data_IF_205984800563
#
_entry.id   IF_205984800563
#
_cell.length_a   1.000
_cell.length_b   1.000
_cell.length_c   1.000
_cell.angle_alpha   90.00
_cell.angle_beta   90.00
_cell.angle_gamma   90.00
#
_symmetry.space_group_name_H-M   'P 1'
#
loop_
_entity.id
_entity.type
_entity.pdbx_description
1 polymer ?
#
# COMPACT_ATOMS: atom_id res chain seq x y z
N UNK A 1 -1.30 -68.72 -8.17
CA UNK A 1 -0.74 -68.06 -8.81
C UNK A 1 -1.27 -67.50 -9.69
N UNK A 2 -2.52 -66.52 -9.19
CA UNK A 2 -3.83 -65.46 -9.55
C UNK A 2 -2.79 -64.18 -9.61
N UNK A 3 -3.09 -63.24 -11.20
CA UNK A 3 -2.35 -62.15 -11.40
C UNK A 3 -4.04 -61.34 -10.83
N UNK A 4 -4.08 -60.27 -9.76
CA UNK A 4 -4.95 -59.34 -9.70
C UNK A 4 -4.58 -58.08 -10.08
N UNK A 5 -5.01 -57.84 -10.97
CA UNK A 5 -5.61 -56.61 -11.74
C UNK A 5 -6.63 -55.13 -10.55
N UNK A 6 -5.52 -54.17 -9.80
CA UNK A 6 -5.94 -53.29 -9.23
C UNK A 6 -7.04 -51.78 -10.15
N UNK A 7 -7.64 -51.44 -10.29
CA UNK A 7 -8.42 -50.40 -11.13
C UNK A 7 -8.53 -49.22 -10.47
N UNK A 8 -7.51 -48.07 -10.84
CA UNK A 8 -7.79 -47.00 -10.35
C UNK A 8 -8.32 -46.24 -10.98
N UNK A 9 -9.54 -45.49 -9.75
CA UNK A 9 -10.60 -44.84 -10.20
C UNK A 9 -9.96 -43.25 -9.95
N UNK A 10 -10.01 -42.62 -11.26
CA UNK A 10 -9.88 -41.11 -11.37
C UNK A 10 -10.67 -40.51 -11.36
N UNK A 11 -10.99 -39.58 -10.21
CA UNK A 11 -12.14 -38.61 -10.27
C UNK A 11 -11.46 -37.53 -10.88
N UNK A 12 -11.84 -37.02 -12.06
CA UNK A 12 -11.54 -35.70 -12.59
C UNK A 12 -12.22 -34.58 -12.21
N UNK A 13 -11.84 -33.77 -11.09
CA UNK A 13 -12.51 -32.72 -10.93
C UNK A 13 -12.46 -31.18 -11.74
N UNK A 14 -13.31 -30.96 -12.64
CA UNK A 14 -13.73 -29.90 -13.79
C UNK A 14 -13.38 -28.83 -13.13
N UNK A 15 -12.66 -28.06 -12.96
CA UNK A 15 -12.75 -26.08 -12.30
C UNK A 15 -13.02 -25.93 -13.64
N UNK A 16 -14.09 -25.14 -13.64
CA UNK A 16 -14.44 -23.84 -14.91
C UNK A 16 -14.14 -22.37 -14.02
N UNK A 17 -13.19 -21.89 -15.00
CA UNK A 17 -13.10 -21.05 -15.19
C UNK A 17 -14.23 -19.61 -15.95
N UNK A 18 -14.33 -18.75 -14.91
CA UNK A 18 -15.35 -17.72 -15.73
C UNK A 18 -14.73 -16.61 -16.27
N UNK A 19 -13.91 -16.72 -17.62
CA UNK A 19 -13.59 -15.32 -18.30
C UNK A 19 -13.95 -14.06 -18.35
N UNK A 20 -13.11 -13.30 -17.16
CA UNK A 20 -13.67 -12.16 -17.04
C UNK A 20 -12.67 -11.10 -18.77
N UNK A 21 -13.98 -10.27 -19.16
CA UNK A 21 -13.68 -9.54 -20.34
C UNK A 21 -12.95 -8.05 -20.22
N UNK A 22 -11.78 -8.11 -20.45
CA UNK A 22 -10.81 -6.99 -20.12
C UNK A 22 -11.43 -5.58 -21.01
N UNK A 23 -12.38 -4.94 -20.97
CA UNK A 23 -12.42 -3.54 -21.43
C UNK A 23 -11.27 -2.70 -21.54
N UNK A 24 -10.49 -2.60 -22.26
CA UNK A 24 -9.26 -1.61 -22.37
C UNK A 24 -9.80 -0.07 -23.19
N UNK A 25 -9.54 0.52 -22.44
CA UNK A 25 -9.81 2.07 -22.69
C UNK A 25 -8.69 2.35 -23.60
N UNK A 26 -8.41 3.29 -24.55
CA UNK A 26 -7.26 3.75 -25.25
C UNK A 26 -7.13 5.35 -24.52
N UNK A 27 -5.38 5.09 -24.50
CA UNK A 27 -4.90 6.48 -23.45
C UNK A 27 -4.68 7.86 -24.86
N UNK A 28 -5.26 9.22 -24.66
CA UNK A 28 -4.98 10.01 -25.56
C UNK A 28 -4.32 11.48 -24.78
N UNK A 29 -3.04 11.68 -25.41
CA UNK A 29 -1.98 12.15 -24.17
C UNK A 29 -2.95 14.01 -24.57
N UNK A 30 -3.05 14.74 -23.79
CA UNK A 30 -3.38 16.12 -23.97
C UNK A 30 -2.16 16.76 -23.36
N UNK A 31 -2.02 17.74 -24.49
CA UNK A 31 -1.07 18.91 -24.59
C UNK A 31 -1.68 20.22 -23.88
N UNK A 32 -0.69 20.08 -22.68
CA UNK A 32 -0.80 21.56 -22.34
C UNK A 32 -0.71 23.42 -23.30
N UNK A 33 -1.39 23.87 -22.99
CA UNK A 33 -1.96 25.14 -23.74
C UNK A 33 -1.97 26.11 -22.30
N UNK A 34 -1.11 27.07 -21.93
CA UNK A 34 -1.59 28.17 -21.11
C UNK A 34 -2.19 29.58 -22.03
N UNK A 35 -3.37 29.97 -21.51
CA UNK A 35 -3.62 30.80 -21.98
C UNK A 35 -4.72 31.86 -20.56
N UNK A 36 -3.71 33.12 -20.66
CA UNK A 36 -4.10 34.10 -20.22
C UNK A 36 -5.65 34.69 -20.57
N UNK A 37 -6.41 35.12 -19.89
CA UNK A 37 -7.72 35.87 -20.14
C UNK A 37 -7.96 36.79 -19.14
N UNK A 38 -7.37 38.04 -19.07
CA UNK A 38 -8.35 39.42 -18.22
C UNK A 38 -9.69 39.89 -18.54
N UNK A 39 -9.78 39.68 -17.41
CA UNK A 39 -11.50 40.57 -17.32
C UNK A 39 -11.54 41.57 -17.59
N UNK A 40 -12.23 42.34 -18.60
CA UNK A 40 -13.26 43.84 -18.73
C UNK A 40 -14.46 42.92 -18.19
N UNK A 41 -14.79 44.35 -17.90
CA UNK A 41 -16.67 44.50 -17.80
C UNK A 41 -17.51 45.03 -18.55
N UNK A 42 -18.13 44.13 -19.51
CA UNK A 42 -19.67 45.19 -20.23
C UNK A 42 -21.31 44.88 -19.27
N UNK A 43 -21.27 45.99 -18.73
CA UNK A 43 -22.44 46.61 -18.65
C UNK A 43 -23.96 46.31 -19.41
N UNK A 44 -24.72 44.95 -19.02
CA UNK A 44 -25.98 45.73 -19.93
C UNK A 44 -27.10 45.95 -19.17
N UNK A 45 -28.12 46.65 -19.84
CA UNK A 45 -29.30 46.93 -18.98
C UNK A 45 -30.53 46.40 -18.78
N UNK A 46 -31.02 46.71 -17.93
CA UNK A 46 -32.58 46.08 -17.09
C UNK A 46 -33.62 45.96 -18.67
N UNK A 47 -34.17 44.64 -18.53
CA UNK A 47 -35.91 44.70 -19.09
C UNK A 47 -36.15 43.94 -18.23
N UNK A 48 -36.95 44.45 -17.62
CA UNK A 48 -38.24 43.59 -16.42
C UNK A 48 -39.31 43.25 -17.86
N UNK A 49 -39.53 41.92 -17.64
CA UNK A 49 -40.80 42.05 -17.92
C UNK A 49 -41.66 40.17 -17.10
N UNK A 50 -42.14 40.70 -16.58
CA UNK A 50 -43.33 39.57 -15.63
C UNK A 50 -44.13 39.14 -16.14
N UNK A 51 -43.94 38.09 -15.63
CA UNK A 51 -45.24 36.73 -16.29
C UNK A 51 -44.94 35.18 -15.20
N UNK A 52 -46.25 34.83 -14.59
CA UNK A 52 -45.81 34.03 -12.97
C UNK A 52 -45.81 32.81 -13.22
N UNK A 53 -44.98 32.49 -12.33
CA UNK A 53 -44.92 30.77 -11.62
C UNK A 53 -44.52 29.82 -12.55
N UNK A 54 -43.15 29.77 -12.92
CA UNK A 54 -42.99 28.04 -12.84
C UNK A 54 -42.14 27.55 -11.53
N UNK A 55 -42.66 27.48 -10.72
CA UNK A 55 -42.04 26.37 -9.28
C UNK A 55 -41.83 25.15 -9.86
N UNK A 56 -40.36 25.21 -10.90
CA UNK A 56 -39.45 23.87 -11.05
C UNK A 56 -39.18 23.28 -9.60
N UNK A 57 -39.62 22.13 -9.44
CA UNK A 57 -39.47 21.59 -8.15
C UNK A 57 -37.82 21.54 -8.48
N UNK A 58 -37.37 22.42 -7.64
CA UNK A 58 -35.55 21.99 -7.42
C UNK A 58 -35.66 20.80 -6.93
N UNK A 59 -35.37 19.64 -7.65
CA UNK A 59 -35.21 18.47 -7.30
C UNK A 59 -33.61 18.70 -6.61
N UNK A 60 -33.39 18.38 -5.34
CA UNK A 60 -32.62 18.27 -4.68
C UNK A 60 -31.54 16.81 -5.22
N UNK A 61 -31.30 17.39 -6.74
CA UNK A 61 -29.81 16.30 -6.82
C UNK A 61 -28.89 15.63 -6.04
N UNK A 62 -29.29 14.92 -5.74
CA UNK A 62 -28.29 14.36 -4.34
C UNK A 62 -26.85 13.77 -5.40
N UNK A 63 -25.93 14.46 -4.70
CA UNK A 63 -24.75 14.67 -5.03
C UNK A 63 -23.70 13.54 -4.40
N UNK A 64 -22.42 13.11 -4.42
CA UNK A 64 -21.73 12.02 -3.61
C UNK A 64 -21.66 12.82 -2.72
N UNK A 65 -20.69 13.95 -3.05
CA UNK A 65 -20.65 14.94 -1.35
C UNK A 65 -21.36 15.50 -1.26
N UNK A 66 -22.81 15.50 -1.49
CA UNK A 66 -23.37 16.22 -0.38
C UNK A 66 -24.15 14.97 0.86
N UNK A 67 -24.16 13.77 -0.02
CA UNK A 67 -24.25 12.59 0.86
C UNK A 67 -23.34 12.27 1.60
N UNK A 68 -22.23 12.37 1.09
CA UNK A 68 -21.03 12.18 2.55
C UNK A 68 -20.59 13.66 3.60
N UNK A 69 -21.46 14.74 3.58
CA UNK A 69 -21.20 15.22 4.30
C UNK A 69 -22.75 15.32 5.15
N UNK A 70 -24.04 14.94 4.75
CA UNK A 70 -25.20 14.46 5.49
C UNK A 70 -24.61 13.37 6.21
N UNK A 71 -24.15 12.58 5.61
CA UNK A 71 -23.35 11.01 6.69
C UNK A 71 -22.83 11.48 7.25
N UNK A 72 -21.88 12.30 7.46
CA UNK A 72 -20.98 13.28 8.54
C UNK A 72 -21.74 13.95 9.67
N UNK A 73 -22.94 14.67 9.20
CA UNK A 73 -23.36 15.12 10.04
C UNK A 73 -25.02 14.31 11.05
N UNK A 74 -25.08 13.13 10.15
CA UNK A 74 -25.91 12.29 10.58
C UNK A 74 -24.82 11.28 11.60
N UNK A 75 -23.77 11.02 11.83
CA UNK A 75 -23.12 10.20 12.33
C UNK A 75 -22.32 11.41 13.80
N UNK A 76 -22.38 12.46 13.48
CA UNK A 76 -21.84 13.28 14.67
C UNK A 76 -23.25 13.40 15.57
N UNK A 77 -24.52 13.15 15.32
CA UNK A 77 -25.66 13.12 15.96
C UNK A 77 -25.89 11.71 16.43
N UNK A 78 -24.76 10.72 16.07
CA UNK A 78 -25.33 9.65 17.04
C UNK A 78 -25.88 8.60 16.07
N UNK A 79 -26.83 9.20 14.71
CA UNK A 79 -27.03 8.61 14.11
C UNK A 79 -26.71 7.63 12.87
N UNK A 80 -25.93 6.75 13.58
CA UNK A 80 -24.55 5.94 13.16
C UNK A 80 -25.56 5.06 11.60
N UNK A 81 -26.78 4.48 11.79
CA UNK A 81 -27.42 3.26 10.81
C UNK A 81 -27.44 4.33 9.48
N UNK A 82 -28.25 5.68 9.75
CA UNK A 82 -28.63 6.59 8.69
C UNK A 82 -27.24 7.38 7.92
N UNK A 83 -26.35 7.62 8.58
CA UNK A 83 -24.93 7.35 8.14
C UNK A 83 -24.53 6.65 7.23
N UNK A 84 -24.66 5.69 7.99
CA UNK A 84 -23.98 4.27 6.92
C UNK A 84 -24.94 4.83 5.11
N UNK A 85 -26.56 4.68 5.27
CA UNK A 85 -26.99 4.63 4.56
C UNK A 85 -26.65 5.75 3.31
N UNK A 86 -26.30 6.92 3.89
CA UNK A 86 -25.36 8.25 3.50
C UNK A 86 -24.81 8.10 2.16
N UNK A 87 -23.32 6.87 2.92
CA UNK A 87 -22.22 6.80 2.91
C UNK A 87 -22.60 5.50 1.89
N UNK A 88 -23.37 4.92 1.79
CA UNK A 88 -23.45 3.48 0.32
C UNK A 88 -23.94 4.32 -0.74
N UNK A 89 -25.12 4.90 -0.31
CA UNK A 89 -25.56 6.25 -1.33
C UNK A 89 -24.74 7.01 -2.25
N UNK A 90 -23.57 7.89 -0.95
CA UNK A 90 -22.69 8.14 -1.91
C UNK A 90 -21.72 7.56 -2.94
N UNK A 91 -21.57 6.23 -2.25
CA UNK A 91 -20.48 5.81 -2.99
C UNK A 91 -21.12 4.75 -4.94
N UNK A 92 -22.60 4.95 -4.22
CA UNK A 92 -23.36 4.73 -5.61
C UNK A 92 -23.70 5.70 -6.88
N UNK A 93 -23.43 6.56 -6.51
CA UNK A 93 -23.97 7.98 -6.81
C UNK A 93 -22.36 8.49 -8.32
N UNK A 94 -21.69 7.89 -8.55
CA UNK A 94 -20.23 7.89 -9.24
C UNK A 94 -19.77 8.98 -8.42
N UNK A 95 -18.97 8.85 -7.62
CA UNK A 95 -18.00 9.67 -6.67
C UNK A 95 -17.06 9.46 -7.60
N UNK A 96 -16.12 10.81 -7.33
CA UNK A 96 -14.90 11.20 -7.47
C UNK A 96 -13.81 10.69 -6.78
N UNK A 97 -12.46 10.08 -7.44
CA UNK A 97 -11.91 9.16 -5.92
C UNK A 97 -11.10 9.92 -4.65
N UNK A 98 -11.88 11.13 -4.50
CA UNK A 98 -12.02 12.23 -2.77
C UNK A 98 -12.89 11.76 -2.26
N UNK A 99 -14.02 11.92 -3.12
CA UNK A 99 -15.41 11.66 -2.13
C UNK A 99 -15.38 10.33 -1.90
N UNK A 100 -15.23 9.24 -2.98
CA UNK A 100 -15.23 7.46 -2.59
C UNK A 100 -14.13 7.10 -1.61
N UNK A 101 -12.57 8.02 -0.99
CA UNK A 101 -12.01 7.82 -0.49
C UNK A 101 -12.87 8.32 0.99
N UNK A 102 -13.44 9.14 1.02
CA UNK A 102 -13.95 10.11 2.27
C UNK A 102 -15.23 8.89 2.54
N UNK A 103 -16.23 8.89 1.50
CA UNK A 103 -17.11 7.94 1.61
C UNK A 103 -16.99 6.45 2.66
N UNK A 104 -15.70 6.06 2.04
CA UNK A 104 -15.02 4.34 1.97
C UNK A 104 -14.60 4.66 3.85
N UNK A 105 -13.88 5.82 3.93
CA UNK A 105 -13.59 5.84 5.40
C UNK A 105 -14.62 6.20 6.29
N UNK A 106 -15.26 7.36 6.32
CA UNK A 106 -16.43 7.17 6.91
C UNK A 106 -17.53 6.43 7.50
N UNK A 107 -17.66 5.22 6.15
CA UNK A 107 -18.11 3.94 6.39
C UNK A 107 -17.28 3.21 6.82
N UNK A 108 -16.24 3.19 7.53
CA UNK A 108 -15.39 2.10 7.95
C UNK A 108 -15.84 2.68 9.56
N UNK A 109 -15.82 4.27 9.50
CA UNK A 109 -15.40 4.83 11.07
C UNK A 109 -17.20 4.02 11.61
N UNK A 110 -18.11 4.53 11.10
CA UNK A 110 -19.30 4.14 11.10
C UNK A 110 -19.25 2.50 11.86
N UNK A 111 -18.75 1.10 10.64
CA UNK A 111 -18.69 0.18 11.32
C UNK A 111 -17.63 -0.03 12.73
N UNK A 112 -16.44 0.87 12.81
CA UNK A 112 -16.04 0.46 13.92
C UNK A 112 -17.26 1.00 15.16
N UNK A 113 -17.40 2.10 14.93
CA UNK A 113 -18.44 2.15 16.31
C UNK A 113 -19.62 1.15 16.36
N UNK A 114 -19.94 0.66 15.50
CA UNK A 114 -21.14 -0.46 15.75
C UNK A 114 -20.25 -2.04 16.24
N UNK A 115 -18.76 -1.74 16.89
CA UNK A 115 -18.32 -3.09 16.73
C UNK A 115 -18.11 -3.76 15.51
N UNK A 116 -18.66 -3.60 14.16
CA UNK A 116 -18.62 -4.41 12.81
C UNK A 116 -16.79 -4.63 12.47
N UNK A 117 -15.80 -4.98 13.44
CA UNK A 117 -14.45 -4.74 13.20
C UNK A 117 -13.68 -5.33 11.95
N UNK A 118 -14.61 -6.67 11.04
CA UNK A 118 -14.66 -6.94 10.31
C UNK A 118 -14.80 -6.10 8.52
N UNK A 119 -16.31 -5.71 9.24
CA UNK A 119 -16.45 -4.84 7.78
C UNK A 119 -15.84 -3.43 7.97
N UNK A 120 -15.49 -2.36 8.72
CA UNK A 120 -14.75 -1.61 9.18
C UNK A 120 -13.23 -2.04 8.21
N UNK A 121 -12.45 -3.32 8.71
CA UNK A 121 -11.31 -3.31 8.01
C UNK A 121 -11.29 -3.34 6.20
N UNK A 122 -12.55 -4.26 5.94
CA UNK A 122 -12.90 -4.24 4.76
C UNK A 122 -12.45 -2.79 3.61
N UNK A 123 -13.64 -1.67 4.73
CA UNK A 123 -13.96 -0.63 3.85
C UNK A 123 -12.34 -0.20 3.62
N UNK A 124 -11.29 -0.28 4.83
CA UNK A 124 -10.23 0.39 4.94
C UNK A 124 -9.27 -0.23 4.16
N UNK A 125 -9.41 -1.05 3.78
CA UNK A 125 -8.40 -2.21 2.49
C UNK A 125 -8.62 -1.40 1.37
N UNK A 126 -10.36 -1.13 0.97
CA UNK A 126 -10.22 -0.74 -0.13
C UNK A 126 -9.96 0.98 -0.14
N UNK A 127 -10.20 1.55 1.05
CA UNK A 127 -9.67 3.30 1.04
C UNK A 127 -8.09 3.03 0.59
N UNK A 128 -7.25 1.95 1.55
CA UNK A 128 -5.73 2.06 1.01
C UNK A 128 -5.42 1.51 -0.52
N UNK A 129 -6.00 0.40 -0.99
CA UNK A 129 -5.64 0.28 -1.79
C UNK A 129 -6.01 1.03 -3.00
N UNK A 130 -7.29 1.24 -3.13
CA UNK A 130 -7.95 1.88 -4.67
C UNK A 130 -8.05 3.36 -4.82
N UNK A 131 -7.55 4.03 -3.00
CA UNK A 131 -8.03 5.68 -3.10
C UNK A 131 -6.52 5.90 -2.86
N UNK A 132 -5.41 5.07 -2.25
CA UNK A 132 -4.04 5.70 -1.46
C UNK A 132 -4.46 6.69 -0.30
N UNK A 133 -5.53 5.63 0.63
CA UNK A 133 -5.80 6.88 1.89
C UNK A 133 -4.31 6.47 2.71
N UNK A 134 -4.03 7.47 3.45
CA UNK A 134 -3.00 7.36 4.25
C UNK A 134 -3.00 6.75 5.59
N UNK A 135 -2.20 5.50 5.63
CA UNK A 135 -2.78 4.49 6.91
C UNK A 135 -2.38 5.22 7.78
N UNK A 136 -1.52 6.88 8.18
CA UNK A 136 -1.02 7.45 9.75
C UNK A 136 -2.95 7.73 10.02
N UNK A 137 -3.33 8.18 9.25
CA UNK A 137 -4.74 8.56 9.00
C UNK A 137 -5.43 7.82 9.86
N UNK A 138 -5.85 6.55 9.61
CA UNK A 138 -6.17 5.43 10.34
C UNK A 138 -5.74 5.13 11.78
N UNK A 139 -4.58 5.17 11.93
CA UNK A 139 -3.51 5.06 13.42
C UNK A 139 -4.19 6.44 13.92
N UNK A 140 -4.56 7.45 13.73
CA UNK A 140 -5.11 8.64 14.44
C UNK A 140 -6.28 9.28 15.27
N UNK A 141 -7.27 8.23 14.18
CA UNK A 141 -8.48 8.43 14.30
C UNK A 141 -9.22 8.15 16.01
N UNK A 142 -10.19 8.82 16.36
CA UNK A 142 -10.52 8.69 17.54
C UNK A 142 -11.32 7.53 17.62
N UNK A 143 -12.21 7.79 16.65
CA UNK A 143 -13.51 6.66 15.77
C UNK A 143 -12.78 5.45 15.64
N UNK A 144 -11.79 5.29 15.17
CA UNK A 144 -11.42 3.57 15.10
C UNK A 144 -10.47 3.47 16.27
N UNK A 145 -10.33 3.83 17.33
CA UNK A 145 -9.90 3.01 18.55
C UNK A 145 -10.16 1.93 19.00
N UNK A 146 -11.74 1.86 18.41
CA UNK A 146 -12.01 0.30 19.29
C UNK A 146 -11.56 -0.93 18.22
N UNK A 147 -11.65 -0.47 16.60
CA UNK A 147 -11.32 -1.44 16.04
C UNK A 147 -9.64 -1.36 16.35
N UNK A 148 -9.09 -0.57 16.45
CA UNK A 148 -7.16 -0.96 16.78
C UNK A 148 -7.14 -1.81 17.31
N UNK A 149 -7.34 -2.05 18.46
CA UNK A 149 -7.77 -3.40 19.20
C UNK A 149 -7.79 -4.60 18.85
N UNK A 150 -8.78 -4.97 17.96
CA UNK A 150 -9.22 -5.72 17.07
C UNK A 150 -8.08 -7.08 16.53
N UNK A 151 -8.41 -7.98 16.60
CA UNK A 151 -7.48 -9.15 15.27
C UNK A 151 -7.16 -8.77 13.82
N UNK A 152 -8.82 -8.30 13.68
CA UNK A 152 -8.73 -7.39 12.40
C UNK A 152 -7.85 -6.30 11.52
N UNK A 153 -7.89 -5.22 12.98
CA UNK A 153 -6.65 -4.37 12.67
C UNK A 153 -5.36 -4.65 12.25
N UNK A 154 -5.06 -5.44 13.24
CA UNK A 154 -3.76 -6.18 13.17
C UNK A 154 -3.39 -7.13 11.62
N UNK A 155 -4.17 -7.84 11.08
CA UNK A 155 -4.08 -8.26 10.44
C UNK A 155 -4.35 -7.16 8.96
N UNK A 156 -4.97 -6.00 8.99
CA UNK A 156 -4.79 -4.72 8.29
C UNK A 156 -3.02 -4.26 8.31
N UNK A 157 -2.94 -3.90 9.69
CA UNK A 157 -1.92 -3.62 9.81
C UNK A 157 -0.40 -4.32 9.20
N UNK A 158 -0.73 -5.38 9.34
CA UNK A 158 0.29 -6.37 8.97
C UNK A 158 0.34 -6.34 7.29
N UNK A 159 -0.83 -6.23 6.52
CA UNK A 159 -1.01 -6.17 5.21
C UNK A 159 -0.34 -5.32 4.74
N UNK A 160 -0.73 -4.06 5.17
CA UNK A 160 -0.28 -2.71 4.98
C UNK A 160 1.35 -2.61 5.20
N UNK A 161 1.69 -3.16 6.42
CA UNK A 161 3.44 -3.17 6.19
C UNK A 161 3.66 -3.94 5.37
N UNK A 162 3.13 -5.19 4.96
CA UNK A 162 3.78 -6.13 3.84
C UNK A 162 3.42 -5.26 2.59
N UNK A 163 2.93 -4.27 2.31
CA UNK A 163 2.46 -3.92 1.29
C UNK A 163 2.09 -4.96 -0.41
N UNK A 164 1.63 -4.31 -0.97
CA UNK A 164 1.08 -5.69 -2.11
C UNK A 164 -0.19 -4.88 -3.21
N UNK A 165 -0.62 -5.80 -3.65
CA UNK A 165 -2.14 -5.56 -4.49
C UNK A 165 -3.21 -4.79 -3.80
N UNK A 166 -3.31 -6.12 -2.71
CA UNK A 166 -4.64 -5.68 -1.83
C UNK A 166 -4.68 -5.10 -1.10
N UNK A 167 -3.75 -4.09 -0.63
CA UNK A 167 -3.72 -2.69 0.59
C UNK A 167 -2.82 -1.95 -0.34
N UNK A 168 -2.44 -1.60 -1.38
CA UNK A 168 -1.18 -0.67 -2.39
C UNK A 168 0.36 -0.16 -1.24
N UNK A 169 0.91 0.30 -1.35
CA UNK A 169 2.29 0.37 -1.20
C UNK A 169 2.55 1.56 -0.45
N UNK A 170 1.67 2.75 0.26
CA UNK A 170 2.10 3.65 0.68
C UNK A 170 2.61 3.68 1.93
N UNK A 171 1.77 3.13 2.90
CA UNK A 171 2.10 3.04 4.04
C UNK A 171 3.95 2.46 4.45
N UNK A 172 4.29 0.97 2.95
CA UNK A 172 5.14 0.33 3.60
C UNK A 172 5.97 1.21 3.14
N UNK A 173 5.80 2.16 2.01
CA UNK A 173 7.07 3.31 1.28
C UNK A 173 7.43 4.59 2.54
N UNK A 174 6.40 4.84 3.10
CA UNK A 174 6.62 5.59 4.27
C UNK A 174 7.68 5.17 5.51
N UNK A 175 7.29 3.89 5.62
CA UNK A 175 8.20 3.16 6.49
C UNK A 175 9.32 2.59 5.98
N UNK A 176 9.36 2.46 4.62
CA UNK A 176 11.05 2.19 3.84
C UNK A 176 11.57 3.92 3.94
N UNK A 177 10.98 4.90 3.78
CA UNK A 177 12.08 6.38 3.97
C UNK A 177 12.10 6.26 5.25
N UNK A 178 11.79 6.04 6.41
CA UNK A 178 11.88 6.44 7.79
C UNK A 178 13.38 5.65 7.99
N UNK A 179 13.21 4.35 7.10
CA UNK A 179 14.15 3.24 7.59
C UNK A 179 15.48 3.63 6.91
N UNK A 180 15.23 4.47 5.76
CA UNK A 180 16.29 4.54 4.90
C UNK A 180 17.28 5.60 5.44
N UNK A 181 16.48 6.94 6.25
CA UNK A 181 16.76 7.41 6.98
C UNK A 181 18.08 6.79 8.20
N UNK A 182 17.49 6.25 8.90
CA UNK A 182 18.56 5.46 10.20
C UNK A 182 19.45 4.50 9.70
N UNK A 183 19.03 3.77 8.49
CA UNK A 183 20.11 3.08 7.79
C UNK A 183 20.65 3.29 6.28
N UNK A 184 21.70 4.68 5.81
CA UNK A 184 21.86 5.07 4.61
C UNK A 184 22.29 4.49 3.94
N UNK A 185 22.22 4.37 2.29
CA UNK A 185 22.64 3.89 1.54
C UNK A 185 22.11 2.29 1.58
N UNK A 186 21.40 1.54 2.25
CA UNK A 186 21.20 0.06 2.07
C UNK A 186 20.35 0.06 0.80
N UNK A 187 19.93 0.58 -0.23
CA UNK A 187 19.69 -0.35 -1.40
C UNK A 187 20.34 -0.10 -2.52
N UNK A 188 21.72 0.64 -2.06
CA UNK A 188 23.22 1.04 -2.72
C UNK A 188 23.78 -0.57 -2.28
N UNK A 189 24.12 -0.57 -0.87
CA UNK A 189 24.76 -1.50 -0.50
C UNK A 189 24.25 -3.34 -0.83
N UNK A 190 22.89 -3.59 -1.18
CA UNK A 190 22.29 -4.19 -1.86
C UNK A 190 22.39 -4.49 -3.23
N UNK A 191 22.18 -3.04 -4.50
CA UNK A 191 22.52 -3.23 -5.74
C UNK A 191 24.03 -4.09 -5.97
N UNK A 192 24.56 -3.88 -5.35
CA UNK A 192 26.23 -4.34 -5.02
C UNK A 192 26.31 -5.24 -4.42
N UNK A 193 25.58 -6.07 -3.68
CA UNK A 193 25.54 -7.53 -3.32
C UNK A 193 25.04 -8.30 -4.36
N UNK A 194 23.94 -7.80 -5.45
CA UNK A 194 23.40 -8.67 -6.51
C UNK A 194 24.39 -8.57 -7.68
N UNK A 195 24.40 -7.51 -8.11
CA UNK A 195 25.45 -7.06 -9.15
C UNK A 195 26.48 -7.94 -9.01
N UNK A 196 27.63 -7.78 -7.97
CA UNK A 196 28.80 -8.37 -7.97
C UNK A 196 28.55 -10.18 -7.66
N UNK A 197 27.63 -10.62 -7.31
CA UNK A 197 27.13 -11.96 -7.12
C UNK A 197 26.82 -12.70 -8.96
N UNK A 198 26.62 -11.50 -9.74
CA UNK A 198 25.84 -11.58 -10.94
C UNK A 198 27.09 -11.55 -11.33
N UNK A 199 28.33 -10.95 -11.23
CA UNK A 199 29.43 -10.90 -11.88
C UNK A 199 30.28 -12.19 -11.77
N UNK A 200 30.25 -12.54 -10.73
CA UNK A 200 31.25 -13.59 -10.56
C UNK A 200 30.71 -14.84 -10.82
N UNK A 201 28.93 -14.71 -11.01
CA UNK A 201 28.59 -15.81 -11.31
C UNK A 201 28.73 -16.19 -13.15
N UNK A 202 28.73 -14.52 -14.08
CA UNK A 202 29.28 -15.02 -15.44
C UNK A 202 30.02 -15.12 -15.42
N UNK A 203 31.66 -14.91 -14.39
CA UNK A 203 32.82 -15.22 -14.61
C UNK A 203 33.17 -16.47 -14.36
N UNK A 204 32.41 -17.39 -13.58
CA UNK A 204 32.23 -18.92 -13.39
C UNK A 204 31.92 -19.57 -14.13
N UNK A 205 31.03 -19.25 -15.16
CA UNK A 205 30.18 -19.83 -16.07
C UNK A 205 31.49 -20.30 -17.32
N UNK A 206 32.81 -18.89 -17.53
CA UNK A 206 33.81 -19.07 -17.83
C UNK A 206 34.35 -20.26 -17.91
N UNK A 207 34.84 -19.38 -16.22
CA UNK A 207 35.76 -20.52 -15.72
C UNK A 207 35.47 -22.15 -15.78
N UNK A 208 34.37 -22.59 -15.33
CA UNK A 208 34.12 -24.08 -15.10
C UNK A 208 34.88 -24.73 -16.10
N UNK A 209 34.39 -24.94 -17.64
CA UNK A 209 34.64 -25.44 -18.52
C UNK A 209 36.50 -25.30 -18.85
N UNK A 210 36.85 -23.79 -18.35
CA UNK A 210 38.49 -23.66 -18.47
C UNK A 210 38.90 -24.83 -17.36
N UNK A 211 38.32 -24.80 -16.24
CA UNK A 211 38.87 -25.56 -14.94
C UNK A 211 38.29 -27.14 -15.72
N UNK A 212 37.52 -28.05 -16.52
CA UNK A 212 37.72 -29.06 -16.53
C UNK A 212 38.44 -29.23 -17.80
N UNK A 213 38.93 -28.37 -18.79
CA UNK A 213 40.08 -28.68 -19.50
C UNK A 213 41.37 -28.96 -19.13
N UNK A 214 41.80 -27.59 -18.07
CA UNK A 214 42.70 -27.89 -17.11
C UNK A 214 42.97 -29.42 -16.78
N UNK A 215 41.93 -29.75 -15.84
CA UNK A 215 41.82 -31.39 -15.05
C UNK A 215 42.19 -32.29 -16.20
N UNK A 216 41.75 -32.11 -17.33
CA UNK A 216 41.31 -32.90 -18.36
C UNK A 216 43.42 -33.66 -19.18
N UNK A 217 43.99 -32.23 -18.94
CA UNK A 217 44.94 -32.10 -19.49
C UNK A 217 45.09 -32.38 -21.03
N UNK A 218 46.40 -31.65 -21.59
CA UNK A 218 47.01 -32.14 -22.93
C UNK A 218 47.37 -30.74 -23.74
N UNK A 219 47.61 -31.19 -25.11
CA UNK A 219 48.93 -29.71 -25.54
C UNK A 219 48.05 -28.10 -25.48
N UNK A 220 48.31 -27.00 -24.67
CA UNK A 220 47.84 -26.31 -24.67
C UNK A 220 46.51 -25.85 -23.21
N UNK A 221 46.67 -27.09 -22.71
CA UNK A 221 45.56 -27.10 -21.36
C UNK A 221 45.92 -25.64 -20.82
N UNK A 222 44.91 -24.65 -19.70
CA UNK A 222 45.09 -24.06 -19.25
C UNK A 222 45.57 -24.21 -17.53
N UNK A 223 46.47 -23.43 -17.06
CA UNK A 223 47.16 -23.39 -15.58
C UNK A 223 45.97 -24.31 -14.94
N UNK A 224 46.15 -25.18 -13.80
CA UNK A 224 45.24 -25.86 -12.90
C UNK A 224 45.45 -24.89 -11.93
N UNK A 225 46.29 -24.41 -11.15
CA UNK A 225 46.54 -24.00 -10.08
C UNK A 225 45.71 -22.22 -10.25
N UNK A 226 46.19 -21.42 -11.03
CA UNK A 226 45.68 -20.27 -11.32
C UNK A 226 44.30 -20.43 -11.80
N UNK A 227 43.43 -21.66 -12.49
CA UNK A 227 41.81 -21.93 -13.22
C UNK A 227 41.70 -22.21 -11.67
N UNK A 228 41.59 -22.92 -10.86
CA UNK A 228 41.07 -23.04 -9.20
C UNK A 228 41.16 -21.91 -8.56
N UNK A 229 42.29 -21.16 -8.73
CA UNK A 229 42.18 -20.04 -7.70
C UNK A 229 41.30 -18.90 -8.14
N UNK A 230 41.22 -18.58 -9.83
CA UNK A 230 39.83 -18.30 -10.06
C UNK A 230 38.81 -18.42 -9.94
N UNK A 231 38.28 -19.75 -9.96
CA UNK A 231 36.91 -20.76 -9.76
C UNK A 231 36.65 -20.08 -7.91
N UNK A 232 37.51 -20.82 -6.87
CA UNK A 232 37.75 -20.47 -5.41
C UNK A 232 37.39 -18.44 -4.81
N UNK A 233 37.89 -18.05 -5.63
CA UNK A 233 37.42 -16.69 -5.09
C UNK A 233 35.88 -16.35 -6.06
N UNK A 234 35.28 -16.63 -6.81
CA UNK A 234 34.12 -16.59 -7.44
C UNK A 234 33.56 -17.18 -6.37
N UNK A 235 33.74 -18.49 -6.42
CA UNK A 235 32.64 -19.24 -5.49
C UNK A 235 32.45 -18.79 -4.27
N UNK A 236 33.62 -18.80 -3.55
CA UNK A 236 33.73 -17.83 -1.57
C UNK A 236 33.32 -16.37 -2.04
N UNK A 237 33.50 -15.47 -3.12
CA UNK A 237 32.84 -14.68 -3.43
C UNK A 237 30.94 -14.24 -3.65
N UNK A 238 30.84 -15.15 -4.69
CA UNK A 238 29.39 -15.32 -4.11
C UNK A 238 28.51 -15.62 -3.01
N UNK A 239 29.14 -16.91 -1.92
CA UNK A 239 29.04 -17.42 -0.62
C UNK A 239 28.68 -16.23 -0.04
N UNK A 240 29.57 -15.26 0.27
CA UNK A 240 29.69 -14.07 1.41
C UNK A 240 28.69 -13.19 0.71
N UNK A 241 28.49 -12.42 -0.10
CA UNK A 241 27.83 -11.71 -0.79
C UNK A 241 26.28 -12.12 -0.74
N UNK A 242 25.83 -13.48 -1.08
CA UNK A 242 24.89 -13.67 -0.60
C UNK A 242 24.45 -13.68 0.62
N UNK A 243 25.38 -14.30 1.90
CA UNK A 243 24.90 -14.08 3.19
C UNK A 243 24.99 -12.91 3.64
N UNK A 244 26.01 -12.00 3.20
CA UNK A 244 25.64 -10.40 3.55
C UNK A 244 24.04 -10.47 3.04
N UNK A 245 23.39 -10.23 1.83
CA UNK A 245 21.92 -9.74 0.90
C UNK A 245 21.17 -10.65 2.31
N UNK A 246 21.29 -11.86 2.32
CA UNK A 246 19.90 -12.59 3.75
C UNK A 246 20.54 -11.45 4.47
N UNK A 247 21.49 -11.47 4.95
CA UNK A 247 21.40 -10.84 6.64
C UNK A 247 20.93 -9.24 6.46
N UNK A 248 21.40 -8.39 5.91
CA UNK A 248 20.73 -7.27 5.32
C UNK A 248 19.44 -7.23 5.04
N UNK A 249 18.86 -7.92 4.58
CA UNK A 249 17.23 -8.06 4.48
C UNK A 249 16.61 -8.67 5.85
N UNK A 250 16.82 -9.10 6.87
CA UNK A 250 16.25 -9.97 8.02
C UNK A 250 16.91 -8.52 8.85
N UNK A 251 17.95 -8.02 8.65
CA UNK A 251 17.96 -6.70 9.43
C UNK A 251 17.08 -5.22 9.43
N UNK A 252 16.79 -5.27 7.77
CA UNK A 252 15.75 -3.94 7.16
C UNK A 252 14.55 -4.19 7.64
N UNK A 253 14.02 -5.99 7.83
CA UNK A 253 12.59 -6.53 8.54
C UNK A 253 12.58 -6.09 9.91
N UNK A 254 13.38 -6.64 11.07
CA UNK A 254 13.41 -6.08 12.14
C UNK A 254 13.77 -4.63 12.28
N UNK A 255 13.97 -3.58 11.59
CA UNK A 255 14.19 -2.70 11.69
C UNK A 255 12.68 -1.89 11.52
N UNK A 256 12.46 -2.28 10.45
CA UNK A 256 11.08 -1.99 9.88
C UNK A 256 10.02 -2.12 10.89
N UNK A 257 10.18 -3.76 11.34
CA UNK A 257 8.98 -3.65 12.59
C UNK A 257 9.22 -2.74 13.89
N UNK A 258 10.33 -2.29 13.95
CA UNK A 258 10.62 -1.78 15.28
C UNK A 258 10.26 -0.45 14.78
N UNK A 259 10.29 0.41 13.57
CA UNK A 259 10.10 1.90 13.08
C UNK A 259 8.35 1.57 13.40
N UNK A 260 7.67 0.49 12.80
CA UNK A 260 6.31 0.50 12.67
C UNK A 260 5.91 0.35 14.26
N UNK A 261 6.16 -0.24 14.85
CA UNK A 261 6.27 -0.64 16.87
C UNK A 261 5.97 0.90 17.28
N UNK A 262 7.50 1.74 16.83
CA UNK A 262 7.83 3.14 17.43
C UNK A 262 6.80 3.79 16.96
N UNK A 263 6.33 4.15 15.43
CA UNK A 263 5.63 4.91 15.13
C UNK A 263 4.24 5.06 15.62
N UNK A 264 3.27 3.46 15.41
CA UNK A 264 2.48 3.39 16.81
C UNK A 264 2.05 3.74 17.54
N UNK A 265 3.21 3.76 18.59
CA UNK A 265 3.86 3.90 19.96
C UNK A 265 4.11 5.39 20.17
N UNK A 266 4.16 6.67 19.23
CA UNK A 266 4.45 7.77 18.91
C UNK A 266 2.98 8.66 19.18
N UNK A 267 2.36 7.99 18.84
CA UNK A 267 0.62 8.73 18.13
C UNK A 267 -0.34 8.00 19.09
N UNK A 268 0.09 7.66 20.50
CA UNK A 268 -0.48 7.10 21.79
C UNK A 268 -0.83 8.78 22.24
N UNK A 269 -2.28 9.05 22.31
CA UNK A 269 -2.12 10.26 23.29
C UNK A 269 -2.09 10.16 24.78
N UNK A 270 -1.59 11.06 25.25
CA UNK A 270 -0.62 11.62 26.70
C UNK A 270 -2.17 12.70 27.26
N UNK A 271 -2.73 12.39 28.63
CA UNK A 271 -3.29 13.69 29.11
C UNK A 271 -1.85 14.19 29.97
N UNK A 272 -1.56 15.20 29.25
CA UNK A 272 -1.13 16.37 30.30
C UNK A 272 -1.08 17.09 31.80
N UNK A 273 -0.91 16.84 32.87
CA UNK A 273 -1.17 17.61 34.22
C UNK A 273 -2.57 18.88 33.93
N UNK A 274 -1.98 19.38 32.86
CA UNK A 274 -3.15 20.89 32.27
C UNK A 274 -4.16 20.35 31.79
N UNK A 275 -4.74 18.90 31.93
CA UNK A 275 -6.05 18.25 31.48
C UNK A 275 -6.24 17.94 29.87
N UNK A 276 -5.16 18.79 29.23
CA UNK A 276 -4.70 18.76 27.53
C UNK A 276 -4.52 17.49 27.18
N UNK A 277 -4.62 16.82 26.12
CA UNK A 277 -4.79 15.10 25.31
C UNK A 277 -3.79 16.38 24.39
N UNK A 278 -2.27 15.34 23.94
CA UNK A 278 -1.44 15.31 22.96
C UNK A 278 -1.29 14.35 22.87
N UNK A 279 -0.71 14.01 21.79
CA UNK A 279 -0.11 12.79 21.07
C UNK A 279 1.49 12.77 21.28
N UNK A 280 2.53 11.79 21.71
CA UNK A 280 3.42 11.29 22.14
C UNK A 280 4.32 12.33 20.88
N UNK A 281 4.24 11.85 19.56
CA UNK A 281 5.10 12.52 18.21
C UNK A 281 4.73 14.43 18.65
N UNK A 282 3.76 14.84 18.75
CA UNK A 282 4.00 16.14 19.22
C UNK A 282 4.62 16.92 20.30
N UNK A 283 5.10 16.24 21.32
CA UNK A 283 6.05 15.98 22.05
C UNK A 283 7.29 15.68 21.88
N UNK A 284 7.86 15.12 20.58
CA UNK A 284 9.37 14.89 19.86
C UNK A 284 10.22 16.70 19.71
N UNK A 285 11.12 15.99 20.29
CA UNK A 285 12.09 17.37 20.60
C UNK A 285 12.14 18.96 21.04
N UNK A 286 10.68 18.73 21.24
CA UNK A 286 9.87 20.13 22.61
C UNK A 286 10.16 19.35 24.49
N UNK A 287 10.02 18.01 24.61
CA UNK A 287 10.36 17.46 26.05
C UNK A 287 10.49 16.61 26.64
N UNK A 288 11.46 16.03 27.62
CA UNK A 288 12.61 15.46 28.06
C UNK A 288 11.73 14.37 28.88
N UNK A 289 11.40 13.06 28.63
CA UNK A 289 11.05 12.37 30.18
C UNK A 289 12.09 12.89 31.76
N UNK A 290 11.77 13.13 32.45
CA UNK A 290 12.13 13.39 33.91
C UNK A 290 11.86 12.20 34.70
#
# INVERSE_FOLDING_TARGET
MAVAALALNQQHLCFSYPKIRAKSRPWFPQKTTLLNSQKKPHIFIVSCSSSPTSQSPEANVQTAESCVNLGLSLFSKGRVKDALVQFETALSLDPNPVEAQAALYNKACCHAYQGEAKKAAECLRTALRDYNLKFGTILNDPDLASLRASPEFKELQEEARLGGEDIGYSFRRDLKLISEVQAPFRGVRRFFYVAFSAAAGISLLFTVPRLFRAIKGGDGAPDIWETVGNAGINIGGIIVLVALFFWDNKKEEEQLAQISRNETLSRLPLRLSTNRIVELVQLRDTVRPV
#
